data_IF_819483059593
#
_entry.id   IF_819483059593
#
_cell.length_a   1.000
_cell.length_b   1.000
_cell.length_c   1.000
_cell.angle_alpha   90.00
_cell.angle_beta   90.00
_cell.angle_gamma   90.00
#
_symmetry.space_group_name_H-M   'P 1'
#
loop_
_entity.id
_entity.type
_entity.pdbx_description
1 polymer ?
2 non-polymer ?
3 non-polymer ?
4 water ?
#
# COMPACT_ATOMS: atom_id res chain seq x y z
N UNK A 14 3.83 3.07 -21.60
CA UNK A 14 3.84 3.40 -20.19
C UNK A 14 4.27 2.26 -19.29
N UNK A 15 3.52 1.16 -19.32
CA UNK A 15 3.87 0.00 -18.50
C UNK A 15 5.20 -0.56 -18.96
N UNK A 16 6.00 -1.00 -18.01
CA UNK A 16 7.27 -1.65 -18.26
C UNK A 16 7.21 -3.05 -17.67
N UNK A 17 7.35 -4.07 -18.52
CA UNK A 17 7.30 -5.45 -18.07
C UNK A 17 8.70 -5.86 -17.62
N UNK A 18 8.80 -6.43 -16.44
CA UNK A 18 10.10 -6.82 -15.90
C UNK A 18 9.84 -8.17 -15.25
N UNK A 19 10.25 -9.22 -15.94
CA UNK A 19 9.82 -10.55 -15.57
C UNK A 19 8.31 -10.62 -15.59
N UNK A 20 7.76 -11.14 -14.50
CA UNK A 20 6.32 -11.28 -14.34
C UNK A 20 5.69 -10.09 -13.65
N UNK A 21 6.43 -9.00 -13.45
CA UNK A 21 5.93 -7.80 -12.81
C UNK A 21 5.80 -6.67 -13.82
N UNK A 22 5.05 -5.65 -13.45
CA UNK A 22 4.84 -4.47 -14.27
C UNK A 22 5.13 -3.22 -13.45
N UNK A 23 5.85 -2.27 -14.04
CA UNK A 23 6.22 -1.03 -13.38
C UNK A 23 5.74 0.13 -14.23
N UNK A 24 5.16 1.14 -13.61
CA UNK A 24 4.62 2.29 -14.33
C UNK A 24 5.03 3.56 -13.60
N UNK A 25 5.71 4.46 -14.28
CA UNK A 25 6.05 5.74 -13.66
C UNK A 25 4.81 6.62 -13.54
N UNK A 26 4.56 7.14 -12.34
CA UNK A 26 3.40 8.00 -12.08
C UNK A 26 3.74 9.46 -11.92
N UNK A 27 4.98 9.76 -11.53
CA UNK A 27 5.47 11.11 -11.32
C UNK A 27 6.98 11.03 -11.41
N UNK A 28 7.68 12.16 -11.45
CA UNK A 28 9.15 12.10 -11.62
C UNK A 28 9.88 11.17 -10.67
N UNK A 29 9.44 11.09 -9.42
CA UNK A 29 10.12 10.27 -8.40
C UNK A 29 9.22 9.14 -7.88
N UNK A 30 8.17 8.76 -8.60
CA UNK A 30 7.21 7.77 -8.09
C UNK A 30 6.85 6.77 -9.18
N UNK A 31 6.89 5.50 -8.81
CA UNK A 31 6.51 4.42 -9.69
C UNK A 31 5.53 3.49 -8.97
N UNK A 32 4.64 2.89 -9.75
CA UNK A 32 3.75 1.85 -9.26
C UNK A 32 4.33 0.50 -9.63
N UNK A 33 4.43 -0.40 -8.64
CA UNK A 33 4.80 -1.80 -8.89
C UNK A 33 3.55 -2.65 -8.89
N UNK A 34 3.49 -3.61 -9.83
CA UNK A 34 2.33 -4.48 -9.93
C UNK A 34 2.80 -5.91 -10.04
N UNK A 35 2.21 -6.77 -9.23
CA UNK A 35 2.52 -8.19 -9.21
C UNK A 35 1.22 -8.97 -9.21
N UNK A 36 1.31 -10.23 -9.62
CA UNK A 36 0.14 -11.07 -9.88
C UNK A 36 0.21 -12.39 -9.14
N UNK A 37 -0.92 -12.84 -8.63
CA UNK A 37 -1.01 -14.15 -8.02
C UNK A 37 -2.25 -14.84 -8.54
N UNK A 38 -2.08 -16.05 -9.06
CA UNK A 38 -3.20 -16.92 -9.38
C UNK A 38 -3.91 -17.26 -8.08
N UNK A 39 -5.09 -16.68 -7.89
CA UNK A 39 -5.94 -17.03 -6.78
C UNK A 39 -7.01 -17.97 -7.32
N UNK A 40 -6.95 -19.27 -7.02
CA UNK A 40 -7.98 -20.20 -7.50
C UNK A 40 -9.38 -19.68 -7.20
N UNK A 41 -10.21 -19.56 -8.24
CA UNK A 41 -11.53 -18.99 -8.12
C UNK A 41 -11.64 -17.53 -8.51
N UNK A 42 -10.53 -16.81 -8.64
CA UNK A 42 -10.58 -15.38 -8.98
C UNK A 42 -9.72 -14.97 -10.16
N UNK A 43 -8.91 -15.86 -10.72
CA UNK A 43 -8.01 -15.47 -11.79
C UNK A 43 -6.67 -15.01 -11.25
N UNK A 44 -5.90 -14.41 -12.14
CA UNK A 44 -4.58 -13.89 -11.80
C UNK A 44 -4.74 -12.44 -11.33
N UNK A 45 -4.64 -12.23 -10.03
CA UNK A 45 -5.06 -10.97 -9.43
C UNK A 45 -3.87 -10.02 -9.32
N UNK A 46 -4.03 -8.82 -9.84
CA UNK A 46 -3.00 -7.79 -9.73
C UNK A 46 -3.06 -7.14 -8.35
N UNK A 47 -1.89 -6.78 -7.83
CA UNK A 47 -1.80 -5.93 -6.67
C UNK A 47 -0.76 -4.88 -6.92
N UNK A 48 -1.09 -3.62 -6.57
CA UNK A 48 -0.20 -2.49 -6.79
C UNK A 48 0.38 -1.98 -5.48
N UNK A 49 1.65 -1.58 -5.53
CA UNK A 49 2.26 -0.76 -4.52
C UNK A 49 3.05 0.37 -5.13
N UNK A 50 3.89 1.03 -4.34
CA UNK A 50 4.64 2.19 -4.80
C UNK A 50 6.12 2.10 -4.51
N UNK A 51 6.89 2.80 -5.32
CA UNK A 51 8.32 3.02 -5.14
C UNK A 51 8.54 4.51 -5.25
N UNK A 52 9.22 5.11 -4.27
CA UNK A 52 9.44 6.56 -4.25
C UNK A 52 10.93 6.83 -4.09
N UNK A 53 11.51 7.65 -4.96
CA UNK A 53 12.86 8.13 -4.74
C UNK A 53 12.79 9.40 -3.91
N UNK A 54 13.54 9.44 -2.82
CA UNK A 54 13.68 10.63 -1.99
C UNK A 54 15.16 10.97 -1.95
N UNK A 55 15.60 11.83 -2.86
CA UNK A 55 17.01 12.19 -2.92
C UNK A 55 17.84 10.98 -3.25
N UNK A 56 18.76 10.65 -2.36
CA UNK A 56 19.65 9.53 -2.59
C UNK A 56 19.20 8.19 -2.07
N UNK A 57 17.92 8.03 -1.76
CA UNK A 57 17.44 6.75 -1.28
C UNK A 57 16.07 6.49 -1.87
N UNK A 58 15.66 5.23 -1.74
CA UNK A 58 14.38 4.73 -2.26
C UNK A 58 13.54 4.23 -1.10
N UNK A 59 12.23 4.51 -1.16
CA UNK A 59 11.26 4.05 -0.17
C UNK A 59 10.21 3.22 -0.88
N UNK A 60 9.79 2.12 -0.27
CA UNK A 60 8.83 1.21 -0.87
C UNK A 60 7.56 1.15 -0.04
N UNK A 61 6.42 1.18 -0.73
CA UNK A 61 5.12 0.97 -0.10
C UNK A 61 4.55 -0.34 -0.64
N UNK A 62 4.39 -1.31 0.27
CA UNK A 62 3.89 -2.66 0.07
C UNK A 62 4.88 -3.58 -0.62
N UNK A 63 4.89 -4.84 -0.18
CA UNK A 63 5.61 -5.86 -0.92
C UNK A 63 4.78 -6.30 -2.13
N UNK A 64 5.34 -7.23 -2.91
CA UNK A 64 4.55 -8.00 -3.84
C UNK A 64 3.92 -9.19 -3.11
N UNK A 65 3.20 -10.04 -3.85
CA UNK A 65 2.56 -11.17 -3.21
C UNK A 65 3.56 -12.15 -2.60
N UNK A 66 4.73 -12.32 -3.20
CA UNK A 66 5.67 -13.35 -2.75
C UNK A 66 7.05 -12.78 -2.53
N UNK A 67 7.87 -13.56 -1.82
CA UNK A 67 9.27 -13.20 -1.65
C UNK A 67 9.99 -13.07 -2.99
N UNK A 68 9.80 -14.05 -3.89
CA UNK A 68 10.48 -13.99 -5.18
C UNK A 68 10.09 -12.75 -5.97
N UNK A 69 8.80 -12.40 -6.00
CA UNK A 69 8.37 -11.19 -6.69
C UNK A 69 8.96 -9.96 -6.03
N UNK A 70 9.02 -9.96 -4.70
CA UNK A 70 9.56 -8.81 -3.98
C UNK A 70 11.05 -8.62 -4.24
N UNK A 71 11.79 -9.72 -4.32
CA UNK A 71 13.19 -9.64 -4.75
C UNK A 71 13.30 -9.05 -6.15
N UNK A 72 12.35 -9.39 -7.03
CA UNK A 72 12.37 -8.79 -8.37
C UNK A 72 12.09 -7.29 -8.32
N UNK A 73 11.24 -6.82 -7.40
CA UNK A 73 11.09 -5.38 -7.23
C UNK A 73 12.43 -4.74 -6.90
N UNK A 74 13.17 -5.38 -5.99
CA UNK A 74 14.45 -4.81 -5.59
C UNK A 74 15.43 -4.83 -6.77
N UNK A 75 15.36 -5.87 -7.62
CA UNK A 75 16.20 -5.94 -8.81
C UNK A 75 15.85 -4.84 -9.80
N UNK A 76 14.56 -4.58 -10.00
CA UNK A 76 14.14 -3.48 -10.85
C UNK A 76 14.65 -2.14 -10.31
N UNK A 77 14.56 -1.93 -9.00
CA UNK A 77 15.05 -0.70 -8.40
C UNK A 77 16.54 -0.55 -8.68
N UNK A 78 17.30 -1.63 -8.53
CA UNK A 78 18.74 -1.58 -8.77
C UNK A 78 19.02 -1.17 -10.21
N UNK A 79 18.25 -1.69 -11.16
CA UNK A 79 18.47 -1.41 -12.59
C UNK A 79 18.03 0.00 -12.96
N UNK A 80 16.86 0.44 -12.48
CA UNK A 80 16.25 1.66 -12.98
C UNK A 80 16.56 2.88 -12.13
N UNK A 81 16.92 2.69 -10.86
CA UNK A 81 17.18 3.80 -9.94
C UNK A 81 18.60 3.73 -9.39
N UNK A 82 19.02 2.54 -8.96
CA UNK A 82 20.39 2.31 -8.50
C UNK A 82 20.75 3.17 -7.28
N UNK A 83 19.85 3.19 -6.30
CA UNK A 83 20.09 3.80 -5.01
C UNK A 83 19.57 2.85 -3.93
N UNK A 84 20.08 2.95 -2.71
CA UNK A 84 19.67 2.02 -1.66
C UNK A 84 18.21 2.21 -1.27
N UNK A 85 17.58 1.10 -0.90
CA UNK A 85 16.22 1.14 -0.38
C UNK A 85 16.29 1.33 1.13
N UNK A 86 15.93 2.52 1.60
CA UNK A 86 16.08 2.84 3.02
C UNK A 86 15.04 2.16 3.89
N UNK A 87 13.82 1.99 3.40
CA UNK A 87 12.77 1.41 4.23
C UNK A 87 11.62 1.01 3.34
N UNK A 88 10.76 0.16 3.91
CA UNK A 88 9.48 -0.17 3.31
C UNK A 88 8.39 -0.05 4.37
N UNK A 89 7.23 0.42 3.96
CA UNK A 89 6.05 0.42 4.81
C UNK A 89 4.96 -0.40 4.13
N UNK A 90 4.28 -1.24 4.88
CA UNK A 90 3.28 -2.14 4.33
C UNK A 90 1.95 -1.82 4.98
N UNK A 91 0.86 -1.96 4.20
CA UNK A 91 -0.37 -1.25 4.55
C UNK A 91 -1.46 -2.09 5.18
N UNK A 92 -1.33 -3.42 5.26
CA UNK A 92 -2.10 -4.26 6.16
C UNK A 92 -1.58 -5.69 6.06
N UNK A 93 -2.04 -6.55 6.96
CA UNK A 93 -1.58 -7.94 7.05
C UNK A 93 -2.40 -8.89 6.15
N UNK A 94 -2.32 -8.67 4.84
CA UNK A 94 -2.75 -9.63 3.85
C UNK A 94 -1.58 -9.86 2.89
N UNK A 95 -1.65 -10.97 2.16
CA UNK A 95 -0.50 -11.46 1.37
C UNK A 95 -0.07 -10.49 0.29
N UNK A 96 -1.02 -9.78 -0.34
CA UNK A 96 -0.64 -8.89 -1.41
C UNK A 96 0.21 -7.73 -0.92
N UNK A 97 0.12 -7.37 0.36
CA UNK A 97 0.83 -6.23 0.94
C UNK A 97 2.04 -6.62 1.77
N UNK A 98 2.01 -7.82 2.35
CA UNK A 98 3.03 -8.28 3.29
C UNK A 98 3.66 -9.61 2.91
N UNK A 99 3.26 -10.22 1.80
CA UNK A 99 3.74 -11.54 1.46
C UNK A 99 5.24 -11.63 1.22
N UNK A 100 5.90 -10.52 0.91
CA UNK A 100 7.32 -10.54 0.60
C UNK A 100 8.22 -9.99 1.68
N UNK A 101 7.74 -9.94 2.92
CA UNK A 101 8.54 -9.38 4.02
C UNK A 101 9.91 -10.03 4.14
N UNK A 102 9.97 -11.36 4.04
CA UNK A 102 11.26 -12.01 4.22
C UNK A 102 12.27 -11.56 3.17
N UNK A 103 11.81 -11.28 1.95
CA UNK A 103 12.74 -10.77 0.94
C UNK A 103 13.30 -9.40 1.31
N UNK A 104 12.47 -8.54 1.89
CA UNK A 104 12.97 -7.24 2.31
C UNK A 104 14.00 -7.41 3.43
N UNK A 105 13.70 -8.31 4.37
CA UNK A 105 14.64 -8.54 5.48
C UNK A 105 15.93 -9.16 5.00
N UNK A 106 15.86 -10.08 4.04
CA UNK A 106 17.07 -10.69 3.51
C UNK A 106 17.96 -9.65 2.85
N UNK A 107 17.35 -8.61 2.28
CA UNK A 107 18.06 -7.51 1.64
C UNK A 107 18.54 -6.45 2.61
N UNK A 108 18.23 -6.58 3.89
CA UNK A 108 18.67 -5.61 4.87
C UNK A 108 17.83 -4.35 4.96
N UNK A 109 16.58 -4.39 4.50
CA UNK A 109 15.75 -3.20 4.45
C UNK A 109 14.92 -3.13 5.72
N UNK A 110 14.90 -1.97 6.38
CA UNK A 110 14.07 -1.76 7.55
C UNK A 110 12.60 -1.69 7.16
N UNK A 111 11.76 -2.37 7.93
CA UNK A 111 10.35 -2.49 7.58
C UNK A 111 9.43 -1.98 8.68
N UNK A 112 8.30 -1.40 8.26
CA UNK A 112 7.35 -0.73 9.13
C UNK A 112 5.94 -1.16 8.76
N UNK A 113 5.11 -1.35 9.78
CA UNK A 113 3.69 -1.59 9.57
C UNK A 113 2.94 -1.05 10.77
N UNK A 114 1.64 -0.80 10.61
CA UNK A 114 0.77 -0.59 11.76
C UNK A 114 1.06 -1.63 12.83
N UNK A 115 1.19 -1.18 14.07
CA UNK A 115 1.33 -2.13 15.19
C UNK A 115 0.30 -3.25 15.08
N UNK A 116 -0.94 -2.92 14.73
CA UNK A 116 -1.97 -3.97 14.65
C UNK A 116 -1.68 -4.95 13.52
N UNK A 117 -1.13 -4.48 12.39
CA UNK A 117 -0.70 -5.41 11.35
C UNK A 117 0.36 -6.38 11.85
N UNK A 118 1.34 -5.88 12.62
CA UNK A 118 2.34 -6.79 13.16
C UNK A 118 1.72 -7.78 14.13
N UNK A 119 0.76 -7.33 14.93
CA UNK A 119 0.08 -8.24 15.84
C UNK A 119 -0.66 -9.33 15.10
N UNK A 120 -1.32 -8.96 14.00
CA UNK A 120 -2.12 -9.90 13.21
C UNK A 120 -1.30 -10.77 12.28
N UNK A 121 -0.08 -10.38 11.99
CA UNK A 121 0.69 -11.04 10.94
C UNK A 121 0.77 -12.54 11.13
N UNK A 122 1.18 -13.06 12.30
CA UNK A 122 1.29 -14.52 12.42
C UNK A 122 0.00 -15.25 12.08
N UNK A 123 -1.15 -14.81 12.62
CA UNK A 123 -2.40 -15.54 12.38
C UNK A 123 -2.85 -15.40 10.92
N UNK A 124 -2.48 -14.32 10.27
CA UNK A 124 -2.79 -14.13 8.86
C UNK A 124 -1.81 -14.83 7.94
N UNK A 125 -0.78 -15.47 8.47
CA UNK A 125 0.18 -16.15 7.62
C UNK A 125 1.31 -15.29 7.12
N UNK A 126 1.49 -14.11 7.68
CA UNK A 126 2.51 -13.16 7.27
C UNK A 126 3.67 -13.15 8.26
N UNK A 127 4.81 -12.66 7.80
CA UNK A 127 5.94 -12.30 8.66
C UNK A 127 5.74 -10.83 9.06
N UNK A 128 5.87 -10.53 10.35
CA UNK A 128 5.69 -9.14 10.80
C UNK A 128 6.81 -8.23 10.29
N UNK A 129 6.49 -6.95 10.16
CA UNK A 129 7.53 -5.95 9.97
C UNK A 129 8.35 -5.78 11.24
N UNK A 130 9.52 -5.18 11.10
CA UNK A 130 10.44 -5.01 12.23
C UNK A 130 9.99 -3.91 13.18
N UNK A 131 9.28 -2.91 12.68
CA UNK A 131 8.91 -1.73 13.44
C UNK A 131 7.41 -1.53 13.36
N UNK A 132 6.84 -1.02 14.45
CA UNK A 132 5.41 -0.78 14.56
C UNK A 132 5.08 0.71 14.56
N UNK A 133 4.17 1.10 13.69
CA UNK A 133 3.63 2.45 13.66
C UNK A 133 2.45 2.53 14.60
N UNK A 134 2.34 3.63 15.32
CA UNK A 134 1.14 3.91 16.07
C UNK A 134 0.61 5.26 15.63
N UNK A 135 -0.66 5.52 15.94
CA UNK A 135 -1.40 6.62 15.36
C UNK A 135 -2.12 7.42 16.43
N UNK A 136 -2.17 8.73 16.20
CA UNK A 136 -2.91 9.62 17.06
C UNK A 136 -4.41 9.42 16.88
N UNK A 137 -5.17 10.00 17.80
CA UNK A 137 -6.63 9.90 17.74
C UNK A 137 -7.17 10.39 16.41
N UNK A 138 -6.52 11.38 15.81
CA UNK A 138 -6.98 11.91 14.53
C UNK A 138 -6.51 11.11 13.33
N UNK A 139 -5.77 10.01 13.53
CA UNK A 139 -5.39 9.14 12.44
C UNK A 139 -3.97 9.33 11.93
N UNK A 140 -3.34 10.48 12.18
CA UNK A 140 -1.99 10.67 11.67
C UNK A 140 -1.00 9.85 12.47
N UNK A 141 0.00 9.31 11.77
CA UNK A 141 1.02 8.53 12.44
C UNK A 141 1.71 9.35 13.53
N UNK A 142 1.98 8.71 14.65
CA UNK A 142 2.82 9.32 15.66
C UNK A 142 4.24 9.45 15.11
N UNK A 143 4.76 10.67 14.99
CA UNK A 143 5.97 10.89 14.18
C UNK A 143 7.19 10.10 14.63
N UNK A 144 7.36 9.85 15.93
CA UNK A 144 8.53 9.10 16.34
C UNK A 144 8.49 7.66 15.86
N UNK A 145 7.32 7.13 15.49
CA UNK A 145 7.26 5.75 15.05
C UNK A 145 7.55 5.59 13.57
N UNK A 146 7.61 6.71 12.83
CA UNK A 146 7.90 6.69 11.40
C UNK A 146 9.10 7.61 11.12
N UNK A 147 10.24 7.31 11.72
CA UNK A 147 11.40 8.18 11.53
C UNK A 147 11.93 8.06 10.10
N UNK A 148 12.44 9.18 9.60
CA UNK A 148 13.12 9.19 8.30
C UNK A 148 12.21 8.77 7.16
N UNK A 149 10.91 9.04 7.26
CA UNK A 149 9.96 8.67 6.21
C UNK A 149 9.95 9.67 5.06
N UNK A 150 10.70 10.76 5.11
CA UNK A 150 10.80 11.69 4.01
C UNK A 150 9.43 12.18 3.58
N UNK A 151 9.09 12.04 2.30
CA UNK A 151 7.80 12.55 1.81
C UNK A 151 6.61 11.64 2.11
N UNK A 152 6.79 10.47 2.72
CA UNK A 152 5.67 9.58 2.96
C UNK A 152 4.89 10.04 4.18
N UNK A 153 3.60 10.32 4.00
CA UNK A 153 2.73 10.81 5.06
C UNK A 153 1.71 9.72 5.38
N UNK A 154 1.84 9.08 6.53
CA UNK A 154 1.09 7.85 6.82
C UNK A 154 -0.13 8.19 7.68
N UNK A 155 -1.29 7.65 7.31
CA UNK A 155 -2.57 7.97 7.92
C UNK A 155 -3.39 6.69 8.13
N UNK A 156 -3.90 6.51 9.35
CA UNK A 156 -4.83 5.43 9.67
C UNK A 156 -6.24 5.98 9.59
N UNK A 157 -7.04 5.57 8.60
CA UNK A 157 -8.35 6.18 8.43
C UNK A 157 -9.44 5.56 9.28
N UNK A 158 -9.14 4.53 10.06
CA UNK A 158 -10.14 3.75 10.72
C UNK A 158 -10.30 2.39 10.07
N UNK A 159 -10.97 1.48 10.77
CA UNK A 159 -11.13 0.11 10.24
C UNK A 159 -12.08 0.09 9.04
N UNK A 160 -11.77 -0.75 8.08
CA UNK A 160 -12.58 -0.81 6.89
C UNK A 160 -12.41 -2.11 6.15
N UNK A 161 -11.54 -2.09 5.14
CA UNK A 161 -11.19 -3.33 4.46
C UNK A 161 -10.68 -4.36 5.44
N UNK A 162 -9.85 -3.93 6.39
CA UNK A 162 -9.42 -4.72 7.53
C UNK A 162 -9.39 -3.76 8.71
N UNK A 163 -9.18 -4.33 9.90
CA UNK A 163 -9.06 -3.51 11.10
C UNK A 163 -7.79 -2.67 11.09
N UNK A 164 -6.77 -3.12 10.37
CA UNK A 164 -5.43 -2.56 10.44
C UNK A 164 -5.03 -1.70 9.24
N UNK A 165 -5.90 -1.51 8.26
CA UNK A 165 -5.50 -0.86 7.01
C UNK A 165 -5.00 0.57 7.23
N UNK A 166 -3.88 0.91 6.58
CA UNK A 166 -3.33 2.25 6.60
C UNK A 166 -3.13 2.77 5.18
N UNK A 167 -2.90 4.07 5.08
CA UNK A 167 -2.84 4.78 3.80
C UNK A 167 -1.65 5.73 3.81
N UNK A 168 -1.21 6.15 2.62
CA UNK A 168 0.03 6.91 2.50
C UNK A 168 -0.12 7.97 1.44
N UNK A 169 0.17 9.22 1.79
CA UNK A 169 0.30 10.27 0.81
C UNK A 169 1.76 10.54 0.50
N UNK A 170 2.03 11.07 -0.69
CA UNK A 170 3.40 11.40 -1.09
C UNK A 170 3.52 12.90 -1.22
N UNK A 171 4.19 13.52 -0.26
CA UNK A 171 4.36 14.97 -0.33
C UNK A 171 5.17 15.35 -1.56
N UNK A 172 4.84 16.50 -2.12
CA UNK A 172 5.45 16.95 -3.35
C UNK A 172 4.83 16.38 -4.60
N UNK A 173 3.77 15.60 -4.47
CA UNK A 173 3.07 15.03 -5.61
C UNK A 173 1.58 15.21 -5.37
N UNK A 174 0.77 14.85 -6.38
CA UNK A 174 -0.67 14.82 -6.22
C UNK A 174 -1.20 13.44 -5.91
N UNK A 175 -0.37 12.57 -5.33
CA UNK A 175 -0.66 11.15 -5.22
C UNK A 175 -0.98 10.79 -3.78
N UNK A 176 -2.04 10.01 -3.59
CA UNK A 176 -2.32 9.37 -2.32
C UNK A 176 -2.68 7.92 -2.58
N UNK A 177 -2.22 7.05 -1.71
CA UNK A 177 -2.33 5.61 -1.85
C UNK A 177 -3.30 5.07 -0.82
N UNK A 178 -4.42 4.53 -1.30
CA UNK A 178 -5.45 3.95 -0.46
C UNK A 178 -5.31 2.47 -0.20
N UNK A 179 -4.34 1.81 -0.85
CA UNK A 179 -4.18 0.39 -0.63
C UNK A 179 -5.45 -0.36 -0.96
N UNK A 180 -5.78 -1.33 -0.13
CA UNK A 180 -6.96 -2.13 -0.42
C UNK A 180 -8.25 -1.57 0.16
N UNK A 181 -8.18 -0.39 0.77
CA UNK A 181 -9.38 0.28 1.25
C UNK A 181 -10.19 0.87 0.10
N UNK A 182 -9.52 1.37 -0.93
CA UNK A 182 -10.17 2.13 -2.00
C UNK A 182 -10.21 1.32 -3.27
N UNK A 183 -11.35 1.35 -3.97
CA UNK A 183 -11.54 0.72 -5.25
C UNK A 183 -11.86 1.83 -6.26
N UNK A 184 -11.68 1.55 -7.56
CA UNK A 184 -11.83 2.62 -8.54
C UNK A 184 -13.30 2.99 -8.73
N UNK A 185 -13.51 4.11 -9.43
CA UNK A 185 -14.81 4.76 -9.52
C UNK A 185 -15.85 3.92 -10.26
N UNK A 186 -15.43 2.91 -11.01
CA UNK A 186 -16.37 2.05 -11.71
C UNK A 186 -16.35 0.61 -11.21
N UNK A 187 -15.72 0.36 -10.06
CA UNK A 187 -15.76 -0.96 -9.45
C UNK A 187 -17.19 -1.29 -9.01
N UNK A 188 -17.48 -2.59 -8.95
CA UNK A 188 -18.80 -3.10 -8.65
C UNK A 188 -18.92 -3.74 -7.27
N UNK A 189 -17.80 -4.04 -6.61
CA UNK A 189 -17.80 -4.75 -5.34
C UNK A 189 -16.58 -4.30 -4.54
N UNK A 190 -16.74 -4.22 -3.22
CA UNK A 190 -15.63 -3.98 -2.31
C UNK A 190 -14.87 -5.25 -1.97
N UNK A 191 -15.22 -6.36 -2.59
CA UNK A 191 -14.64 -7.65 -2.24
C UNK A 191 -15.55 -8.46 -1.35
N UNK A 192 -14.98 -9.56 -0.84
CA UNK A 192 -15.74 -10.51 -0.05
C UNK A 192 -16.00 -10.02 1.37
N UNK A 193 -15.20 -9.09 1.88
CA UNK A 193 -15.42 -8.43 3.17
C UNK A 193 -15.22 -9.36 4.37
N UNK A 194 -14.45 -10.43 4.21
CA UNK A 194 -14.34 -11.41 5.28
C UNK A 194 -13.72 -10.85 6.55
N UNK A 195 -12.72 -9.98 6.39
CA UNK A 195 -12.02 -9.35 7.51
C UNK A 195 -12.44 -7.91 7.70
N UNK A 196 -13.49 -7.48 7.02
CA UNK A 196 -13.85 -6.08 6.95
C UNK A 196 -14.64 -5.65 8.17
N UNK A 197 -14.53 -4.35 8.49
CA UNK A 197 -15.34 -3.71 9.52
C UNK A 197 -16.50 -3.06 8.77
N UNK A 198 -17.60 -3.81 8.62
CA UNK A 198 -18.70 -3.33 7.81
C UNK A 198 -19.36 -2.09 8.43
N UNK A 199 -19.34 -1.96 9.75
CA UNK A 199 -19.96 -0.79 10.37
C UNK A 199 -19.18 0.49 10.05
N UNK A 200 -17.86 0.43 10.07
CA UNK A 200 -17.06 1.64 9.98
C UNK A 200 -16.41 1.87 8.62
N UNK A 201 -16.52 0.90 7.70
CA UNK A 201 -15.83 1.00 6.40
C UNK A 201 -16.13 2.34 5.72
N UNK A 202 -17.40 2.72 5.65
CA UNK A 202 -17.75 3.92 4.90
C UNK A 202 -17.10 5.18 5.47
N UNK A 203 -17.15 5.34 6.79
CA UNK A 203 -16.49 6.50 7.40
C UNK A 203 -14.98 6.49 7.17
N UNK A 204 -14.36 5.30 7.24
CA UNK A 204 -12.92 5.22 7.05
C UNK A 204 -12.52 5.65 5.64
N UNK A 205 -13.31 5.26 4.62
CA UNK A 205 -12.99 5.68 3.27
C UNK A 205 -13.09 7.20 3.12
N UNK A 206 -14.15 7.79 3.68
CA UNK A 206 -14.25 9.24 3.62
C UNK A 206 -13.11 9.92 4.39
N UNK A 207 -12.64 9.30 5.48
CA UNK A 207 -11.55 9.90 6.25
C UNK A 207 -10.26 9.94 5.43
N UNK A 208 -9.97 8.87 4.66
CA UNK A 208 -8.82 8.89 3.76
C UNK A 208 -8.90 10.08 2.79
N UNK A 209 -10.07 10.28 2.17
CA UNK A 209 -10.20 11.39 1.24
C UNK A 209 -9.95 12.72 1.91
N UNK A 210 -10.47 12.88 3.13
CA UNK A 210 -10.32 14.14 3.86
C UNK A 210 -8.90 14.35 4.37
N UNK A 211 -8.13 13.27 4.57
CA UNK A 211 -6.75 13.42 5.04
C UNK A 211 -5.85 13.91 3.93
N UNK A 212 -6.19 13.61 2.69
CA UNK A 212 -5.39 13.98 1.53
C UNK A 212 -6.27 14.76 0.57
N UNK A 213 -6.76 15.92 0.98
CA UNK A 213 -7.80 16.62 0.21
C UNK A 213 -7.33 17.18 -1.11
N UNK A 214 -6.02 17.38 -1.29
CA UNK A 214 -5.47 17.91 -2.53
C UNK A 214 -4.94 16.83 -3.47
N UNK A 215 -5.01 15.54 -3.09
CA UNK A 215 -4.54 14.47 -3.97
C UNK A 215 -5.53 14.25 -5.11
N UNK A 216 -5.03 14.36 -6.33
CA UNK A 216 -5.87 14.17 -7.51
C UNK A 216 -5.62 12.83 -8.19
N UNK A 217 -4.57 12.12 -7.81
CA UNK A 217 -4.30 10.80 -8.35
C UNK A 217 -4.37 9.83 -7.18
N UNK A 218 -5.36 8.96 -7.21
CA UNK A 218 -5.60 8.01 -6.14
C UNK A 218 -5.11 6.66 -6.63
N UNK A 219 -4.10 6.14 -5.97
CA UNK A 219 -3.51 4.86 -6.29
C UNK A 219 -4.07 3.84 -5.32
N UNK A 220 -4.34 2.62 -5.82
CA UNK A 220 -4.93 1.62 -4.94
C UNK A 220 -4.46 0.24 -5.36
N UNK A 221 -4.73 -0.73 -4.50
CA UNK A 221 -4.12 -2.04 -4.72
C UNK A 221 -4.67 -2.77 -5.92
N UNK A 222 -5.98 -2.69 -6.17
CA UNK A 222 -6.64 -3.61 -7.09
C UNK A 222 -7.39 -2.87 -8.21
N UNK A 223 -6.96 -1.65 -8.52
CA UNK A 223 -7.41 -0.91 -9.69
C UNK A 223 -6.25 -0.05 -10.15
N UNK A 224 -6.29 0.36 -11.42
CA UNK A 224 -5.32 1.33 -11.90
C UNK A 224 -5.59 2.68 -11.24
N UNK A 225 -4.62 3.60 -11.27
CA UNK A 225 -4.84 4.89 -10.62
C UNK A 225 -6.04 5.61 -11.20
N UNK A 226 -6.74 6.38 -10.35
CA UNK A 226 -8.03 6.97 -10.69
C UNK A 226 -8.12 8.35 -10.07
N UNK A 227 -9.17 9.08 -10.42
CA UNK A 227 -9.42 10.37 -9.81
C UNK A 227 -10.02 10.17 -8.42
N UNK A 228 -10.34 11.30 -7.76
CA UNK A 228 -11.01 11.25 -6.46
C UNK A 228 -12.38 10.57 -6.50
N UNK A 229 -12.98 10.39 -7.68
CA UNK A 229 -14.23 9.64 -7.75
C UNK A 229 -14.09 8.23 -7.21
N UNK A 230 -12.88 7.68 -7.17
CA UNK A 230 -12.70 6.37 -6.56
C UNK A 230 -13.10 6.39 -5.08
N UNK A 231 -12.79 7.48 -4.37
CA UNK A 231 -13.07 7.53 -2.93
C UNK A 231 -14.58 7.58 -2.66
N UNK A 232 -15.32 8.40 -3.40
CA UNK A 232 -16.74 8.51 -3.09
C UNK A 232 -17.50 7.26 -3.51
N UNK A 233 -17.07 6.60 -4.57
CA UNK A 233 -17.73 5.37 -5.00
C UNK A 233 -17.51 4.26 -3.99
N UNK A 234 -16.27 4.11 -3.52
CA UNK A 234 -16.00 3.18 -2.44
C UNK A 234 -16.88 3.49 -1.24
N UNK A 235 -16.94 4.75 -0.85
CA UNK A 235 -17.69 5.13 0.35
C UNK A 235 -19.17 4.80 0.21
N UNK A 236 -19.74 5.02 -0.98
CA UNK A 236 -21.16 4.72 -1.15
C UNK A 236 -21.43 3.22 -1.06
N UNK A 237 -20.56 2.40 -1.64
CA UNK A 237 -20.77 0.96 -1.57
C UNK A 237 -20.62 0.43 -0.15
N UNK A 238 -19.73 1.04 0.66
CA UNK A 238 -19.60 0.63 2.05
C UNK A 238 -20.83 1.01 2.85
N UNK A 239 -21.55 2.03 2.40
CA UNK A 239 -22.84 2.34 3.01
C UNK A 239 -23.77 1.11 3.02
N UNK A 240 -23.71 0.29 1.97
CA UNK A 240 -24.58 -0.89 1.91
C UNK A 240 -24.19 -1.90 2.99
X LIG B 1 -6.47 -7.02 2.15
X LIG C 1 -5.54 -6.43 -1.42
X LIG D 1 -8.92 -10.03 -2.05
X LIG D 1 -10.29 -10.46 -1.86
X LIG D 1 -8.42 -9.10 -3.06
X LIG D 1 -8.22 -9.73 -4.45
X LIG D 1 -9.52 -10.00 -5.20
X LIG D 1 -10.77 -9.92 -4.33
X LIG D 1 -6.48 -10.21 -1.23
X LIG D 1 -10.85 -10.96 -3.21
X LIG D 1 -11.18 -9.33 -1.33
X LIG D 1 -6.09 -9.41 -0.01
X LIG D 1 -5.70 -11.53 -1.20
X LIG D 1 -7.94 -10.58 -1.13
X LIG D 1 -8.26 -11.34 -0.27
X LIG D 1 -12.41 -9.54 -1.16
X LIG D 1 -10.70 -8.21 -1.05
X LIG D 1 -6.84 -7.76 -0.02
#
# INVERSE_FOLDING_TARGET
GEIRPTIGQQMETGDQRFGDLVFRQLAPNVWQHTSYLDMPGFGAVASNGLIVRDGGRVLVVDTAWTDDQTAQILNWIKQEINLPVALAVVTHAHQDKMGGMDALHAAGIATYANALSNQLAPQEGMVAAQHSLTFAANGWVEPATAPNFGPLKVFYPGPGHTSDNITVGIDGTDIAFGGCLIKDSKAKSLGNLGDADTEHYAASARAFGAAFPKASMIVMSHSAPDSRAAITHTARMADKLR
ZN ZN
ZN ZN
EEO N1 C4 C5 C6 C7 C8 C10 C1 C11 C2 C3 C9 O1 O2 O3 S1
#
